data_IF_553235257742
#
_entry.id   IF_553235257742
#
_cell.length_a   1.000
_cell.length_b   1.000
_cell.length_c   1.000
_cell.angle_alpha   90.00
_cell.angle_beta   90.00
_cell.angle_gamma   90.00
#
_symmetry.space_group_name_H-M   'P 1'
#
loop_
_entity.id
_entity.type
_entity.pdbx_description
1 polymer ?
#
# COMPACT_ATOMS: atom_id res chain seq x y z
N UNK A 1 7.38 -16.48 14.02
CA UNK A 1 6.07 -17.63 12.94
C UNK A 1 5.27 -18.05 13.47
N UNK A 2 5.86 -19.37 13.98
CA UNK A 2 5.10 -20.31 14.69
C UNK A 2 3.69 -19.95 16.07
N UNK A 3 4.21 -19.13 16.70
CA UNK A 3 3.29 -18.82 17.73
C UNK A 3 2.12 -17.78 17.02
N UNK A 4 2.23 -17.10 15.61
CA UNK A 4 1.24 -16.50 15.30
C UNK A 4 0.13 -16.73 14.43
N UNK A 5 1.06 -18.19 13.81
CA UNK A 5 0.05 -18.61 13.14
C UNK A 5 -0.55 -19.89 14.30
N UNK A 6 -0.20 -20.67 15.02
CA UNK A 6 -0.90 -21.35 16.04
C UNK A 6 -1.68 -20.12 16.79
N UNK A 7 -1.61 -19.40 17.23
CA UNK A 7 -2.54 -18.33 17.62
C UNK A 7 -4.15 -18.09 16.82
N UNK A 8 -3.46 -17.72 15.44
CA UNK A 8 -4.63 -17.35 14.62
C UNK A 8 -5.20 -18.42 13.50
N UNK A 9 -4.70 -19.63 13.29
CA UNK A 9 -5.18 -20.43 12.67
C UNK A 9 -6.60 -20.40 12.23
N UNK A 10 -7.51 -20.15 13.53
CA UNK A 10 -8.97 -20.46 13.51
C UNK A 10 -9.94 -19.18 13.40
N UNK A 11 -8.96 -18.08 12.82
CA UNK A 11 -9.61 -16.62 12.88
C UNK A 11 -10.29 -16.97 11.42
N UNK A 12 -11.36 -16.57 10.91
CA UNK A 12 -11.76 -16.31 9.69
C UNK A 12 -11.10 -14.90 8.77
N UNK A 13 -10.89 -13.95 9.54
CA UNK A 13 -10.63 -12.90 8.94
C UNK A 13 -9.02 -12.95 8.57
N UNK A 14 -8.42 -13.68 9.01
CA UNK A 14 -6.95 -13.86 8.63
C UNK A 14 -7.34 -14.66 6.78
N UNK A 15 -6.57 -13.97 6.38
CA UNK A 15 -6.61 -14.87 4.76
C UNK A 15 -5.59 -15.39 4.22
N UNK A 16 -4.31 -14.47 4.43
CA UNK A 16 -2.80 -14.59 4.03
C UNK A 16 -1.52 -14.37 5.16
N UNK A 17 -0.64 -15.20 5.03
CA UNK A 17 0.65 -14.69 6.11
C UNK A 17 1.68 -13.93 5.21
N UNK A 18 1.88 -12.64 5.72
CA UNK A 18 3.21 -12.22 5.64
C UNK A 18 4.68 -12.66 6.18
N UNK A 19 5.15 -12.90 5.74
CA UNK A 19 6.63 -13.62 6.25
C UNK A 19 7.48 -12.76 6.71
N UNK A 20 7.94 -11.37 5.51
CA UNK A 20 8.71 -10.40 5.49
C UNK A 20 8.39 -8.95 4.98
N UNK A 21 9.06 -8.01 5.19
CA UNK A 21 8.42 -6.53 5.24
C UNK A 21 9.99 -6.64 4.57
N UNK A 22 10.29 -5.78 2.98
CA UNK A 22 11.26 -5.27 2.67
C UNK A 22 12.30 -5.61 3.07
N UNK A 23 12.72 -6.97 3.19
CA UNK A 23 14.00 -7.88 3.39
C UNK A 23 15.13 -7.30 2.06
N UNK A 24 16.47 -7.47 2.34
CA UNK A 24 17.47 -7.60 1.29
C UNK A 24 17.55 -8.98 0.51
N UNK A 25 16.50 -8.77 -0.21
CA UNK A 25 16.12 -10.01 -0.93
C UNK A 25 16.99 -10.74 -2.39
N UNK A 26 17.74 -9.23 -2.86
CA UNK A 26 18.42 -10.09 -3.34
C UNK A 26 20.04 -10.46 -3.20
N UNK A 27 20.18 -11.04 -1.91
CA UNK A 27 21.48 -11.48 -1.46
C UNK A 27 21.41 -12.96 -1.74
N UNK A 28 22.56 -13.77 -2.44
CA UNK A 28 22.66 -15.20 -2.45
C UNK A 28 21.95 -16.29 -1.61
N UNK A 29 21.83 -15.77 -0.48
CA UNK A 29 21.48 -16.52 1.02
C UNK A 29 19.85 -16.18 0.96
N UNK A 30 19.63 -15.55 0.41
CA UNK A 30 17.66 -14.97 0.55
C UNK A 30 17.16 -16.04 0.19
N UNK A 31 17.57 -16.43 -0.74
CA UNK A 31 16.21 -17.74 -1.71
C UNK A 31 16.22 -18.92 -0.68
N UNK A 32 16.99 -18.98 -0.05
CA UNK A 32 17.32 -20.50 1.26
C UNK A 32 16.67 -19.87 2.14
N UNK A 33 16.90 -18.80 3.14
CA UNK A 33 16.16 -18.54 4.17
C UNK A 33 14.60 -18.26 4.06
N UNK A 34 14.51 -17.79 3.20
CA UNK A 34 12.69 -17.39 2.76
C UNK A 34 12.06 -18.64 2.35
N UNK A 35 12.71 -19.40 1.78
CA UNK A 35 12.39 -20.59 1.55
C UNK A 35 12.03 -21.55 2.59
N UNK A 36 12.78 -21.41 3.37
CA UNK A 36 12.56 -22.61 5.00
C UNK A 36 11.01 -21.74 5.36
N UNK A 37 11.75 -20.45 5.54
CA UNK A 37 10.19 -19.73 6.08
C UNK A 37 9.19 -20.14 5.82
N UNK A 38 8.79 -20.09 4.49
CA UNK A 38 7.74 -20.35 3.78
C UNK A 38 7.66 -21.74 3.58
N UNK A 39 8.26 -22.79 3.88
CA UNK A 39 7.87 -23.96 3.77
C UNK A 39 7.48 -24.52 5.40
N UNK A 40 8.08 -23.46 6.56
CA UNK A 40 7.85 -24.10 8.16
C UNK A 40 6.20 -23.06 8.36
N UNK A 41 5.73 -22.08 7.22
CA UNK A 41 4.41 -21.31 7.80
C UNK A 41 3.16 -22.73 7.34
N UNK A 42 3.93 -23.13 5.56
CA UNK A 42 2.73 -24.25 5.21
C UNK A 42 2.78 -25.45 5.82
N UNK A 43 3.64 -25.90 7.04
CA UNK A 43 3.82 -27.07 7.72
C UNK A 43 2.31 -26.94 8.77
N UNK A 44 2.37 -25.69 9.27
CA UNK A 44 1.56 -24.88 9.86
C UNK A 44 -0.10 -24.74 9.96
N UNK A 45 -0.05 -23.96 8.41
CA UNK A 45 -1.30 -23.85 7.61
C UNK A 45 -1.10 -24.12 6.49
N UNK A 46 -1.81 -25.10 6.04
CA UNK A 46 -1.78 -25.45 4.99
C UNK A 46 -2.51 -24.42 3.95
N UNK A 47 -3.67 -24.36 4.26
CA UNK A 47 -5.01 -23.90 4.00
C UNK A 47 -5.07 -21.94 3.69
N UNK A 48 -3.87 -21.29 3.75
CA UNK A 48 -3.97 -19.74 3.43
C UNK A 48 -2.71 -19.74 2.59
N UNK A 49 -2.56 -18.71 2.12
CA UNK A 49 -1.22 -18.16 0.77
C UNK A 49 -0.78 -17.42 2.19
N UNK A 50 0.80 -17.85 1.23
CA UNK A 50 2.02 -16.92 2.06
C UNK A 50 2.56 -16.06 0.84
N UNK A 51 3.01 -14.92 1.53
CA UNK A 51 3.55 -13.18 0.83
C UNK A 51 4.49 -13.35 1.61
N UNK A 52 5.16 -12.31 1.03
CA UNK A 52 5.81 -10.96 1.43
C UNK A 52 6.08 -9.77 0.92
N UNK A 53 6.62 -8.69 1.57
CA UNK A 53 6.02 -7.36 0.99
C UNK A 53 7.94 -7.16 0.24
N UNK A 54 7.80 -6.79 -0.94
CA UNK A 54 8.87 -6.39 -1.27
C UNK A 54 9.34 -4.99 -1.38
N UNK A 55 10.74 -4.76 -1.78
CA UNK A 55 10.67 -3.14 -1.65
C UNK A 55 10.76 -3.19 -3.03
N UNK A 56 9.98 -1.86 -3.71
CA UNK A 56 10.34 -1.03 -4.49
C UNK A 56 10.85 -0.13 -4.82
N UNK A 57 11.81 0.60 -5.78
CA UNK A 57 12.12 1.79 -6.29
C UNK A 57 11.52 2.52 -6.82
N UNK A 58 11.10 3.70 -6.01
CA UNK A 58 10.45 4.59 -7.12
C UNK A 58 10.55 6.36 -6.83
N UNK A 59 10.73 6.75 -8.21
CA UNK A 59 10.97 8.20 -8.26
C UNK A 59 9.55 8.99 -7.71
N UNK A 60 9.46 10.14 -6.96
CA UNK A 60 8.49 10.57 -6.30
C UNK A 60 8.14 11.89 -6.50
N UNK A 61 8.45 12.01 -8.24
CA UNK A 61 7.50 13.17 -9.23
C UNK A 61 6.55 12.18 -9.40
N UNK A 62 5.13 13.27 -9.26
CA UNK A 62 4.14 13.08 -9.40
C UNK A 62 4.05 12.49 -11.29
N UNK A 63 4.98 13.11 -11.87
CA UNK A 63 4.61 13.43 -13.77
C UNK A 63 5.40 11.73 -13.84
N UNK A 64 5.70 10.69 -13.20
CA UNK A 64 5.95 9.67 -13.83
C UNK A 64 5.53 8.45 -12.65
N UNK A 65 5.15 8.32 -11.72
CA UNK A 65 4.37 8.04 -10.88
C UNK A 65 3.45 6.85 -11.72
N UNK A 66 2.36 6.97 -12.47
CA UNK A 66 1.61 6.11 -13.21
C UNK A 66 2.28 5.37 -14.06
N UNK A 67 3.14 5.44 -15.15
CA UNK A 67 4.59 4.88 -16.06
C UNK A 67 5.01 3.62 -15.42
N UNK A 68 5.89 4.44 -14.25
CA UNK A 68 6.85 3.56 -13.44
C UNK A 68 5.83 2.54 -12.18
N UNK A 69 4.46 2.45 -11.87
CA UNK A 69 3.88 1.86 -11.76
C UNK A 69 3.55 0.89 -12.48
N UNK A 70 2.97 1.16 -13.73
CA UNK A 70 2.60 -0.03 -14.54
C UNK A 70 3.72 -1.04 -14.95
N UNK A 71 4.98 0.18 -15.58
CA UNK A 71 6.18 -1.00 -15.44
C UNK A 71 6.86 -1.90 -14.94
N UNK A 72 6.52 -1.34 -13.78
CA UNK A 72 7.08 -2.50 -12.57
C UNK A 72 6.52 -3.68 -12.61
N UNK A 73 5.09 -3.17 -12.08
CA UNK A 73 4.23 -4.05 -11.60
C UNK A 73 3.78 -5.55 -13.00
N UNK A 74 3.79 -4.87 -14.01
CA UNK A 74 4.39 -6.05 -15.47
C UNK A 74 5.35 -6.40 -15.36
N UNK A 75 6.54 -6.24 -15.07
CA UNK A 75 7.74 -6.59 -15.47
C UNK A 75 7.77 -7.87 -14.20
N UNK A 76 7.24 -7.28 -12.99
CA UNK A 76 7.15 -8.54 -11.48
C UNK A 76 5.90 -9.74 -12.14
N UNK A 77 4.77 -9.12 -12.71
CA UNK A 77 3.81 -10.68 -12.92
C UNK A 77 4.86 -10.92 -14.27
N UNK A 78 5.06 -10.57 -15.49
CA UNK A 78 6.01 -11.20 -16.42
C UNK A 78 7.02 -12.59 -15.51
N UNK A 79 7.29 -11.88 -14.78
CA UNK A 79 8.78 -12.82 -14.03
C UNK A 79 8.05 -14.04 -12.81
N UNK A 80 7.38 -13.53 -12.17
CA UNK A 80 6.44 -14.10 -11.02
C UNK A 80 5.64 -15.00 -11.62
N UNK A 81 4.61 -14.34 -12.20
CA UNK A 81 3.34 -15.00 -13.12
C UNK A 81 1.96 -15.75 -11.92
N UNK A 82 2.58 -14.70 -10.56
CA UNK A 82 1.43 -14.85 -9.60
C UNK A 82 0.55 -13.25 -9.48
N UNK A 83 -0.56 -14.00 -8.80
CA UNK A 83 -1.49 -12.24 -8.27
C UNK A 83 -0.44 -11.41 -7.84
N UNK A 84 -0.60 -10.13 -7.81
CA UNK A 84 0.17 -9.03 -7.24
C UNK A 84 -1.28 -7.95 -6.51
N UNK A 85 -0.42 -8.22 -5.16
CA UNK A 85 -1.27 -6.70 -4.49
C UNK A 85 0.06 -5.27 -4.43
N UNK A 86 -0.40 -4.11 -4.47
CA UNK A 86 0.76 -3.29 -2.96
C UNK A 86 -0.15 -3.06 -1.80
N UNK A 87 0.73 -3.55 -0.99
CA UNK A 87 0.80 -3.49 0.44
C UNK A 87 1.06 -1.92 1.53
N UNK A 88 1.62 -1.50 0.49
CA UNK A 88 2.21 -0.09 0.69
C UNK A 88 2.08 1.18 -0.19
N UNK A 89 1.42 1.97 -0.06
CA UNK A 89 1.60 3.21 -0.94
C UNK A 89 1.10 4.64 -0.61
N UNK A 90 1.93 6.11 -0.30
CA UNK A 90 1.46 6.97 0.11
C UNK A 90 2.85 7.93 0.03
N UNK A 91 2.31 9.19 0.80
CA UNK A 91 3.00 10.36 0.78
C UNK A 91 3.20 10.73 2.52
N UNK A 92 3.73 11.50 3.14
CA UNK A 92 4.00 12.13 4.25
C UNK A 92 2.84 13.97 3.46
N UNK A 93 2.11 13.85 4.55
CA UNK A 93 1.37 14.62 4.73
C UNK A 93 1.51 16.10 6.21
N UNK A 94 1.95 17.04 6.49
CA UNK A 94 1.69 17.68 7.49
C UNK A 94 0.08 18.39 7.45
N UNK A 95 -0.83 17.68 8.60
CA UNK A 95 -2.21 18.26 8.24
C UNK A 95 -2.08 19.75 8.45
N UNK A 96 -3.16 20.79 7.52
CA UNK A 96 -3.10 21.99 7.27
C UNK A 96 -1.89 22.30 5.82
N UNK A 97 -0.88 21.83 6.15
CA UNK A 97 -0.15 22.00 4.72
C UNK A 97 -0.84 21.84 3.25
N UNK A 98 -0.98 23.33 2.57
CA UNK A 98 -1.09 23.22 1.10
C UNK A 98 -0.64 23.73 0.53
N UNK A 99 -0.32 23.79 -1.09
CA UNK A 99 0.08 24.57 -1.30
C UNK A 99 -0.10 24.19 -3.17
N UNK A 100 -0.15 25.14 -4.14
CA UNK A 100 -0.80 25.08 -5.41
C UNK A 100 0.71 25.95 -6.30
N UNK A 101 1.39 25.26 -7.06
CA UNK A 101 1.12 23.59 -7.32
C UNK A 101 1.70 22.98 -5.82
N UNK A 102 1.33 21.72 -5.79
CA UNK A 102 1.12 20.84 -4.59
C UNK A 102 3.05 20.28 -4.42
N UNK A 103 3.49 20.24 -3.02
CA UNK A 103 4.76 20.26 -2.65
C UNK A 103 4.88 19.15 -2.09
N UNK A 104 5.90 18.73 -1.43
CA UNK A 104 5.88 17.62 -1.21
C UNK A 104 6.08 17.77 0.64
N UNK A 105 5.23 17.05 1.36
CA UNK A 105 4.57 17.14 2.76
C UNK A 105 3.02 18.33 2.72
N UNK A 106 2.55 18.52 1.74
CA UNK A 106 1.09 19.20 1.54
C UNK A 106 0.10 18.22 1.35
N UNK A 107 -0.82 18.26 1.86
CA UNK A 107 -1.68 17.26 1.83
C UNK A 107 -2.32 17.31 0.37
N UNK A 108 -2.07 18.60 -1.01
CA UNK A 108 -2.51 18.48 -2.01
C UNK A 108 -1.62 16.91 -2.35
N UNK A 109 -0.21 17.39 -2.49
CA UNK A 109 0.59 16.20 -3.34
C UNK A 109 0.90 15.17 -2.52
N UNK A 110 0.01 14.76 -1.30
CA UNK A 110 -0.69 13.33 -0.91
C UNK A 110 -1.79 13.09 -1.43
N UNK A 111 -2.81 13.79 -1.97
CA UNK A 111 -3.90 13.27 -2.89
C UNK A 111 -3.42 13.17 -3.85
N UNK A 112 -2.80 14.01 -4.72
CA UNK A 112 -2.63 14.18 -6.39
C UNK A 112 -1.60 12.84 -6.02
N UNK A 113 -0.81 12.63 -5.40
CA UNK A 113 0.22 10.71 -5.55
C UNK A 113 -0.70 9.20 -5.77
N UNK A 114 -1.98 9.74 -4.44
CA UNK A 114 -2.91 8.50 -4.26
C UNK A 114 -3.74 8.72 -6.03
N UNK A 115 -4.53 9.90 -6.41
CA UNK A 115 -4.73 10.04 -7.70
C UNK A 115 -4.14 8.89 -8.98
N UNK A 116 -2.48 9.26 -8.77
CA UNK A 116 -1.40 9.00 -9.91
C UNK A 116 -1.41 6.95 -9.81
N UNK A 117 -1.29 7.17 -8.81
CA UNK A 117 -1.26 5.94 -8.40
C UNK A 117 -3.08 4.75 -8.78
N UNK A 118 -3.78 5.21 -8.40
CA UNK A 118 -5.11 4.61 -8.56
C UNK A 118 -5.30 4.75 -10.03
N UNK A 119 -4.54 5.73 -10.84
CA UNK A 119 -4.72 5.42 -12.51
C UNK A 119 -4.28 4.10 -12.77
N UNK A 120 -2.86 4.08 -12.40
CA UNK A 120 -2.11 2.73 -12.47
C UNK A 120 -2.52 1.33 -12.32
N UNK A 121 -3.43 1.57 -11.24
CA UNK A 121 -3.86 0.65 -10.27
C UNK A 121 -5.27 0.10 -10.95
N UNK A 122 -5.88 0.82 -11.64
CA UNK A 122 -7.50 0.21 -12.62
C UNK A 122 -6.95 -0.06 -13.84
N UNK A 123 -5.81 0.22 -14.76
CA UNK A 123 -4.96 -0.07 -15.52
C UNK A 123 -4.67 -1.79 -15.29
N UNK A 124 -3.60 -1.47 -14.46
CA UNK A 124 -3.77 -3.36 -13.73
C UNK A 124 -4.17 -4.42 -13.74
N UNK A 125 -5.03 -3.65 -12.91
CA UNK A 125 -6.74 -4.43 -12.28
C UNK A 125 -7.11 -4.75 -13.52
N UNK A 126 -7.28 -4.28 -14.66
CA UNK A 126 -7.97 -4.34 -15.69
C UNK A 126 -7.18 -5.51 -16.63
N UNK A 127 -6.14 -5.48 -16.54
CA UNK A 127 -5.23 -7.30 -16.75
C UNK A 127 -5.33 -8.24 -15.95
N UNK A 128 -5.99 -8.02 -14.74
CA UNK A 128 -6.48 -9.34 -14.15
C UNK A 128 -5.77 -9.83 -12.95
N UNK A 129 -4.39 -9.45 -13.04
CA UNK A 129 -3.14 -9.62 -12.03
C UNK A 129 -3.31 -8.90 -10.75
N UNK A 130 -3.72 -7.67 -10.82
CA UNK A 130 -3.45 -6.69 -9.84
C UNK A 130 -4.64 -6.95 -9.11
N UNK A 131 -4.94 -7.33 -7.79
CA UNK A 131 -5.63 -7.81 -6.75
C UNK A 131 -5.85 -7.04 -5.54
N UNK A 132 -5.21 -6.30 -5.52
CA UNK A 132 -5.63 -5.24 -4.06
C UNK A 132 -4.55 -4.20 -3.87
N UNK A 133 -4.93 -3.29 -2.82
CA UNK A 133 -4.43 -2.16 -2.71
C UNK A 133 -4.34 -1.55 -1.23
N UNK A 134 -3.28 -1.33 -0.51
CA UNK A 134 -3.47 -1.01 0.94
C UNK A 134 -2.90 -0.20 1.23
N UNK A 135 -3.28 1.11 1.29
CA UNK A 135 -2.72 2.72 1.92
C UNK A 135 -1.98 2.51 3.01
N UNK A 136 -0.25 2.95 2.63
CA UNK A 136 0.40 3.52 3.63
C UNK A 136 0.23 4.97 4.03
N UNK A 137 -0.08 5.07 5.14
CA UNK A 137 -0.86 4.31 6.71
C UNK A 137 -2.22 4.74 6.81
N UNK A 138 -2.99 3.77 7.60
CA UNK A 138 -4.53 3.88 8.23
C UNK A 138 -4.01 5.12 8.77
N UNK A 139 -3.28 5.33 9.39
CA UNK A 139 -3.09 7.09 10.55
C UNK A 139 -1.26 7.39 10.96
N UNK A 140 -1.47 8.51 11.11
CA UNK A 140 -0.09 8.88 11.16
C UNK A 140 0.66 8.35 12.87
N UNK A 141 1.45 7.89 12.96
CA UNK A 141 2.13 6.96 14.31
C UNK A 141 3.76 7.45 14.13
N UNK A 142 4.13 7.46 15.62
CA UNK A 142 5.35 7.74 16.11
C UNK A 142 6.62 6.81 15.29
N UNK A 143 7.76 7.46 14.72
CA UNK A 143 9.04 6.80 14.84
C UNK A 143 9.82 7.29 15.52
N UNK A 144 11.28 7.24 15.78
CA UNK A 144 12.50 7.87 15.82
C UNK A 144 12.67 8.91 15.58
N UNK A 145 13.64 10.07 15.83
CA UNK A 145 13.89 11.15 15.05
C UNK A 145 15.07 10.89 14.28
N UNK A 146 14.50 11.43 13.04
CA UNK A 146 14.93 11.22 11.27
C UNK A 146 14.57 12.64 11.06
N UNK A 147 15.34 13.46 10.45
CA UNK A 147 15.30 14.55 9.77
C UNK A 147 14.40 14.56 8.87
N UNK A 148 13.80 13.68 7.67
CA UNK A 148 13.14 13.34 6.79
C UNK A 148 11.95 12.79 7.48
N UNK A 149 11.34 12.88 8.68
CA UNK A 149 10.49 12.78 9.37
C UNK A 149 9.95 13.76 10.30
N UNK A 150 8.40 14.31 9.55
CA UNK A 150 7.64 16.01 10.45
C UNK A 150 7.35 15.29 11.86
N UNK A 151 8.04 15.16 12.94
CA UNK A 151 7.36 14.61 14.13
C UNK A 151 6.61 12.89 13.71
N UNK A 152 6.87 12.11 13.70
CA UNK A 152 6.99 10.88 12.85
C UNK A 152 6.75 10.86 11.35
N UNK A 153 5.76 9.35 11.75
CA UNK A 153 5.48 8.76 9.94
C UNK A 153 3.96 9.99 10.09
N UNK A 154 4.13 10.92 8.15
CA UNK A 154 2.48 11.69 8.76
C UNK A 154 1.98 11.04 7.59
N UNK A 155 2.46 10.19 6.75
CA UNK A 155 1.70 9.33 5.49
C UNK A 155 0.37 8.85 6.34
N UNK A 156 0.05 9.08 7.30
CA UNK A 156 -1.68 9.06 8.01
C UNK A 156 -2.57 9.15 6.86
N UNK A 157 -3.38 8.77 6.41
CA UNK A 157 -4.81 9.27 5.41
C UNK A 157 -5.69 10.27 6.40
N UNK A 158 -5.05 9.38 7.82
CA UNK A 158 -6.00 10.04 9.25
C UNK A 158 -4.69 10.72 10.12
N UNK A 159 -4.76 11.74 10.78
CA UNK A 159 -3.89 12.31 11.78
C UNK A 159 -3.80 11.22 12.87
N UNK A 160 -2.89 11.60 13.93
CA UNK A 160 -2.71 10.23 14.95
C UNK A 160 -3.72 10.60 15.76
N UNK A 161 -4.64 11.06 16.03
CA UNK A 161 -6.35 11.51 16.66
C UNK A 161 -6.90 11.20 16.04
N UNK A 162 -7.07 10.83 14.69
CA UNK A 162 -7.97 9.99 13.75
C UNK A 162 -9.05 10.86 13.20
N UNK A 163 -8.57 12.27 13.31
CA UNK A 163 -9.25 13.43 12.24
C UNK A 163 -8.71 12.83 10.56
N UNK A 164 -9.84 12.74 9.91
CA UNK A 164 -9.53 13.01 8.62
C UNK A 164 -8.65 13.76 7.49
N UNK A 165 -7.55 13.03 6.84
CA UNK A 165 -6.67 14.43 5.69
C UNK A 165 -7.56 14.31 4.86
N UNK A 166 -7.02 15.14 3.39
CA UNK A 166 -8.20 15.20 2.71
C UNK A 166 -7.49 13.73 1.46
N UNK A 167 -6.37 12.67 1.74
CA UNK A 167 -6.28 11.64 1.68
C UNK A 167 -7.03 10.91 1.86
N UNK A 168 -7.76 11.22 3.15
CA UNK A 168 -9.16 10.21 3.25
C UNK A 168 -10.43 10.03 2.20
N UNK A 169 -10.81 11.05 1.73
CA UNK A 169 -11.92 11.48 1.35
C UNK A 169 -11.85 11.20 -0.03
N UNK A 170 -9.99 10.98 -0.68
CA UNK A 170 -9.79 10.58 -1.92
C UNK A 170 -10.44 8.93 -1.59
N UNK A 171 -9.51 8.25 -0.60
CA UNK A 171 -9.92 6.89 -0.69
C UNK A 171 -11.04 6.06 -0.32
N UNK A 172 -12.13 7.15 0.65
CA UNK A 172 -13.23 6.80 0.53
C UNK A 172 -14.21 7.02 -0.92
N UNK A 173 -13.54 7.77 -1.78
CA UNK A 173 -14.38 7.86 -2.90
C UNK A 173 -13.79 6.51 -3.73
N UNK A 174 -13.00 6.16 -3.63
CA UNK A 174 -11.93 5.57 -4.87
C UNK A 174 -12.69 3.67 -4.24
N UNK A 175 -12.89 3.35 -2.84
CA UNK A 175 -13.50 2.18 -2.57
C UNK A 175 -14.96 2.18 -2.46
N UNK A 176 -15.22 3.19 -2.16
CA UNK A 176 -16.86 2.96 -2.96
C UNK A 176 -17.64 2.84 -4.55
N UNK A 177 -16.56 3.66 -5.27
CA UNK A 177 -16.36 3.17 -6.65
C UNK A 177 -15.85 2.21 -7.01
N UNK A 178 -14.90 1.20 -6.39
CA UNK A 178 -15.01 -0.11 -6.71
C UNK A 178 -15.61 -1.37 -6.10
N UNK A 179 -16.52 -0.70 -4.91
CA UNK A 179 -17.36 -1.79 -4.74
C UNK A 179 -19.12 -1.77 -5.49
N UNK A 180 -18.98 -0.78 -6.54
CA UNK A 180 -19.98 -0.34 -7.08
C UNK A 180 -21.32 0.18 -5.95
N UNK A 181 -21.13 1.11 -5.15
CA UNK A 181 -21.80 1.66 -4.31
C UNK A 181 -21.83 2.68 -4.38
N UNK A 182 -23.04 3.54 -5.16
CA UNK A 182 -23.17 4.82 -4.76
C UNK A 182 -22.95 5.82 -3.62
N UNK A 183 -21.96 6.96 -3.77
CA UNK A 183 -22.07 8.03 -2.95
C UNK A 183 -23.21 8.44 -2.48
N UNK A 184 -24.32 8.02 -1.48
CA UNK A 184 -25.50 8.93 -1.34
C UNK A 184 -25.34 10.74 -0.84
N UNK A 185 -24.04 10.52 -0.20
CA UNK A 185 -23.70 11.78 0.75
C UNK A 185 -23.38 13.30 -0.03
N UNK A 186 -23.51 14.12 0.41
CA UNK A 186 -23.04 15.09 -0.65
C UNK A 186 -21.36 15.91 -0.26
N UNK A 187 -20.87 15.31 0.97
CA UNK A 187 -19.76 15.50 1.69
C UNK A 187 -18.31 14.56 0.97
N UNK A 188 -19.00 13.91 -0.28
CA UNK A 188 -18.49 13.02 -0.52
C UNK A 188 -17.30 13.62 -2.00
N UNK A 189 -15.94 14.11 -1.64
CA UNK A 189 -15.33 14.73 -2.69
C UNK A 189 -14.70 13.55 -3.67
N UNK A 190 -15.03 13.59 -4.67
CA UNK A 190 -15.12 12.57 -6.22
C UNK A 190 -14.51 13.65 -6.72
N UNK A 191 -12.78 13.86 -7.11
CA UNK A 191 -12.79 14.96 -8.33
C UNK A 191 -13.03 13.81 -9.35
N UNK A 192 -13.63 14.70 -10.40
CA UNK A 192 -14.23 14.27 -11.59
C UNK A 192 -12.99 13.60 -12.59
N UNK A 193 -13.33 11.81 -12.82
CA UNK A 193 -12.20 11.43 -13.63
C UNK A 193 -11.61 12.10 -14.76
#
# INVERSE_FOLDING_TARGET
MTELVQRDKNRPSVIMWSVVNEPQSAQPQADRYFGELVAHVKTLDPTRPVTAALSGHYNKDLAVIERQTISEYEAMHGHYRKPIMISEYGADAVTGLHADPAFVFTEDFQAQLLFHHHKAFDQLRSKGYFVGEHVWNFADFMTDQDPRRAFGNRKGIFTRNRQPKAAAKVLRCRYHKLSGRTIGDFDAYCPPS
#
